data_IF_986580649001
#
_entry.id   IF_986580649001
#
_cell.length_a   1.000
_cell.length_b   1.000
_cell.length_c   1.000
_cell.angle_alpha   90.00
_cell.angle_beta   90.00
_cell.angle_gamma   90.00
#
_symmetry.space_group_name_H-M   'P 1'
#
loop_
_entity.id
_entity.type
_entity.pdbx_description
1 polymer ?
#
# COMPACT_ATOMS: atom_id res chain seq x y z
N UNK A 1 2.18 -11.17 18.53
CA UNK A 1 1.40 -12.18 17.47
C UNK A 1 1.99 -13.69 17.66
N UNK A 2 1.47 -14.60 17.10
CA UNK A 2 1.65 -16.13 17.47
C UNK A 2 2.23 -16.41 15.96
N UNK A 3 2.41 -17.31 15.73
CA UNK A 3 2.99 -17.66 14.44
C UNK A 3 2.20 -17.60 12.95
N UNK A 4 1.30 -18.54 13.10
CA UNK A 4 0.06 -17.87 11.90
C UNK A 4 -0.44 -16.62 11.71
N UNK A 5 -0.62 -15.76 12.83
CA UNK A 5 -0.76 -14.36 12.54
C UNK A 5 0.44 -13.61 11.81
N UNK A 6 1.87 -13.96 12.20
CA UNK A 6 2.85 -13.01 11.84
C UNK A 6 2.47 -13.43 10.00
N UNK A 7 2.85 -15.03 9.87
CA UNK A 7 2.56 -15.13 8.48
C UNK A 7 1.38 -14.43 7.43
N UNK A 8 0.56 -14.52 8.28
CA UNK A 8 -1.18 -13.76 7.38
C UNK A 8 -0.39 -12.03 7.61
N UNK A 9 0.12 -11.40 8.26
CA UNK A 9 0.78 -10.60 8.57
C UNK A 9 2.08 -9.82 7.14
N UNK A 10 2.53 -10.69 7.38
CA UNK A 10 3.60 -10.83 6.21
C UNK A 10 2.92 -11.05 4.44
N UNK A 11 2.23 -12.30 4.41
CA UNK A 11 1.48 -12.35 3.08
C UNK A 11 0.40 -10.87 2.98
N UNK A 12 -0.03 -10.39 3.91
CA UNK A 12 -0.66 -9.24 4.20
C UNK A 12 0.15 -8.03 3.16
N UNK A 13 1.41 -7.79 4.19
CA UNK A 13 2.09 -7.08 4.12
C UNK A 13 2.75 -6.60 2.30
N UNK A 14 3.10 -7.98 1.86
CA UNK A 14 3.95 -8.27 0.96
C UNK A 14 2.84 -7.82 -0.48
N UNK A 15 1.93 -8.01 0.02
CA UNK A 15 0.74 -8.09 -1.23
C UNK A 15 0.23 -6.25 -1.50
N UNK A 16 0.16 -5.87 0.11
CA UNK A 16 -0.41 -4.67 -0.10
C UNK A 16 1.06 -3.47 -0.65
N UNK A 17 2.04 -3.91 -0.57
CA UNK A 17 3.21 -2.95 -0.80
C UNK A 17 3.52 -3.59 -2.46
N UNK A 18 3.51 -4.56 -2.80
CA UNK A 18 3.18 -4.80 -4.47
C UNK A 18 1.97 -4.21 -4.85
N UNK A 19 0.42 -4.05 -4.43
CA UNK A 19 -0.77 -3.12 -4.79
C UNK A 19 0.30 -1.74 -4.52
N UNK A 20 0.63 -1.45 -3.33
CA UNK A 20 0.89 0.32 -3.40
C UNK A 20 2.02 0.61 -4.37
N UNK A 21 3.22 -0.26 -4.35
CA UNK A 21 3.92 -0.26 -6.17
C UNK A 21 3.51 0.28 -6.96
N UNK A 22 2.49 -0.48 -7.44
CA UNK A 22 1.52 -0.26 -8.99
C UNK A 22 0.93 0.73 -8.93
N UNK A 23 0.25 1.47 -7.73
CA UNK A 23 -0.78 2.40 -7.89
C UNK A 23 0.17 3.90 -7.58
N UNK A 24 0.83 3.70 -6.58
CA UNK A 24 1.98 5.00 -7.17
C UNK A 24 2.61 5.03 -8.37
N UNK A 25 3.32 3.84 -8.82
CA UNK A 25 4.04 4.26 -10.54
C UNK A 25 2.42 4.70 -11.35
N UNK A 26 1.17 4.34 -11.31
CA UNK A 26 0.08 4.48 -11.96
C UNK A 26 -0.01 6.32 -11.97
N UNK A 27 -0.18 6.54 -10.47
CA UNK A 27 -0.40 8.34 -10.17
C UNK A 27 1.09 9.01 -10.26
N UNK A 28 2.47 8.12 -10.27
CA UNK A 28 3.56 8.99 -10.72
C UNK A 28 3.25 9.56 -12.09
N UNK A 29 3.12 8.58 -13.47
CA UNK A 29 2.93 8.58 -14.72
C UNK A 29 1.55 9.55 -15.36
N UNK A 30 0.90 9.82 -14.19
CA UNK A 30 -0.14 10.68 -14.44
C UNK A 30 0.48 12.17 -13.91
N UNK A 31 1.36 12.27 -13.01
CA UNK A 31 1.65 13.41 -12.58
C UNK A 31 2.82 13.98 -13.64
N UNK A 32 3.58 13.20 -14.07
CA UNK A 32 4.07 13.81 -15.35
C UNK A 32 4.04 14.22 -16.30
N UNK A 33 2.97 13.11 -16.83
CA UNK A 33 2.19 13.70 -18.08
C UNK A 33 1.82 14.98 -17.71
N UNK A 34 0.30 15.52 -16.69
CA UNK A 34 0.13 16.31 -16.53
C UNK A 34 0.95 17.89 -16.79
N UNK A 35 2.39 17.83 -16.41
CA UNK A 35 3.25 18.46 -16.29
C UNK A 35 4.06 18.77 -17.37
N UNK A 36 3.56 17.79 -18.76
CA UNK A 36 4.92 17.85 -19.60
C UNK A 36 4.38 19.19 -20.36
N UNK A 37 3.47 19.82 -20.42
CA UNK A 37 2.86 21.27 -21.40
C UNK A 37 4.02 22.50 -20.82
N UNK A 38 4.47 22.21 -19.77
CA UNK A 38 5.71 23.33 -19.30
C UNK A 38 6.99 22.63 -19.91
N UNK A 39 6.77 21.67 -20.60
CA UNK A 39 8.78 21.39 -20.57
C UNK A 39 9.47 21.89 -21.97
N UNK A 40 8.17 21.88 -22.81
CA UNK A 40 8.38 22.88 -24.44
C UNK A 40 9.32 24.24 -23.98
N UNK A 41 9.83 24.93 -22.95
CA UNK A 41 9.62 26.17 -22.95
C UNK A 41 11.27 26.09 -22.70
N UNK A 42 11.83 25.34 -22.28
CA UNK A 42 13.37 25.43 -21.56
C UNK A 42 13.81 23.82 -20.92
N UNK A 43 14.88 23.35 -21.22
CA UNK A 43 15.77 22.03 -20.24
C UNK A 43 16.04 22.04 -19.08
N UNK A 44 16.51 23.06 -18.70
CA UNK A 44 16.11 23.72 -17.00
C UNK A 44 14.70 23.33 -16.30
N UNK A 45 13.40 23.33 -16.82
CA UNK A 45 12.23 23.16 -16.98
C UNK A 45 12.21 21.16 -16.74
N UNK A 46 12.65 20.64 -17.23
CA UNK A 46 12.34 19.14 -17.20
C UNK A 46 13.27 18.68 -15.81
N UNK A 47 14.33 19.24 -15.53
CA UNK A 47 14.96 18.89 -13.95
C UNK A 47 14.12 19.63 -13.26
N UNK A 48 13.83 20.35 -13.09
CA UNK A 48 12.90 21.15 -11.98
C UNK A 48 11.27 20.50 -11.63
N UNK A 49 11.18 19.69 -12.74
CA UNK A 49 9.28 19.09 -12.71
C UNK A 49 9.83 17.41 -12.63
N UNK A 50 11.17 16.81 -12.85
CA UNK A 50 11.46 15.51 -12.01
C UNK A 50 11.86 15.79 -10.69
N UNK A 51 12.23 17.09 -10.07
CA UNK A 51 12.18 17.55 -8.39
C UNK A 51 11.10 17.54 -7.84
N UNK A 52 10.08 18.26 -8.08
CA UNK A 52 8.36 18.59 -7.86
C UNK A 52 7.90 17.26 -7.90
N UNK A 53 7.83 16.65 -9.00
CA UNK A 53 7.49 15.26 -8.81
C UNK A 53 7.43 14.09 -7.97
N UNK A 54 8.86 14.42 -7.64
CA UNK A 54 9.80 13.48 -6.42
C UNK A 54 9.23 13.67 -4.83
N UNK A 55 9.06 15.31 -5.16
CA UNK A 55 8.74 16.31 -3.89
C UNK A 55 6.79 15.78 -3.56
N UNK A 56 6.28 15.64 -4.38
CA UNK A 56 4.93 15.31 -4.55
C UNK A 56 4.42 13.70 -3.63
N UNK A 57 6.12 12.36 -4.54
CA UNK A 57 5.70 11.45 -3.94
C UNK A 57 5.17 11.09 -2.71
N UNK A 58 5.68 11.51 -1.80
CA UNK A 58 5.13 10.81 -0.19
C UNK A 58 4.04 11.36 -0.19
N UNK A 59 3.13 12.85 -0.50
CA UNK A 59 1.25 12.69 -0.56
C UNK A 59 0.64 11.92 -1.01
N UNK A 60 1.30 11.76 -2.35
CA UNK A 60 1.03 10.92 -3.75
C UNK A 60 0.47 9.34 -3.10
N UNK A 61 1.60 8.83 -2.50
CA UNK A 61 1.51 7.55 -1.73
C UNK A 61 0.85 7.58 -0.62
N UNK A 62 0.72 8.18 -0.01
CA UNK A 62 -0.34 8.60 1.21
C UNK A 62 -1.46 8.71 0.80
N UNK A 63 -2.15 8.91 -0.31
CA UNK A 63 -3.26 8.74 -0.91
C UNK A 63 -3.82 7.48 -1.34
N UNK A 64 -3.09 7.13 -1.78
CA UNK A 64 -2.93 5.56 -2.13
C UNK A 64 -3.36 4.67 -1.45
N UNK A 65 -2.12 4.46 -0.07
CA UNK A 65 -1.77 3.44 0.35
C UNK A 65 -3.26 3.04 1.49
N UNK A 66 -4.04 3.55 1.71
CA UNK A 66 -5.58 3.07 2.07
C UNK A 66 -6.18 1.86 0.75
N UNK A 67 -5.83 2.56 -0.72
CA UNK A 67 -6.59 1.19 -1.35
C UNK A 67 -5.53 0.37 -1.75
N UNK A 68 -3.97 0.25 -1.58
CA UNK A 68 -3.15 -0.23 -1.61
C UNK A 68 -3.26 -1.88 -0.14
N UNK A 69 -3.16 -1.25 0.84
CA UNK A 69 -3.93 -1.98 1.63
C UNK A 69 -5.34 -3.01 1.74
N UNK A 70 -5.85 -2.34 1.47
CA UNK A 70 -7.27 -3.14 1.08
C UNK A 70 -7.09 -4.12 0.15
N UNK A 71 -6.48 -3.97 -0.83
CA UNK A 71 -6.31 -5.31 -1.93
C UNK A 71 -5.12 -5.92 -1.81
N UNK A 72 -4.50 -4.97 -0.96
CA UNK A 72 -3.09 -6.96 -0.44
C UNK A 72 -4.00 -7.42 0.30
N UNK A 73 -4.68 -6.80 1.35
CA UNK A 73 -5.55 -7.78 2.30
C UNK A 73 -6.22 -8.58 2.03
N UNK A 74 -7.68 -8.20 0.52
CA UNK A 74 -8.09 -8.65 0.02
C UNK A 74 -7.38 -10.40 -0.71
N UNK A 75 -6.01 -9.95 -1.03
CA UNK A 75 -5.33 -10.71 -2.22
C UNK A 75 -5.20 -11.69 -1.03
N UNK A 76 -4.63 -11.62 -0.06
CA UNK A 76 -3.79 -12.56 1.44
C UNK A 76 -5.03 -13.21 1.77
N UNK A 77 -6.53 -13.07 2.09
CA UNK A 77 -7.51 -13.37 2.05
C UNK A 77 -8.08 -14.61 1.07
N UNK A 78 -7.51 -14.24 -0.18
CA UNK A 78 -7.61 -14.90 -1.28
C UNK A 78 -6.87 -16.45 -1.44
N UNK A 79 -5.13 -16.21 -1.29
CA UNK A 79 -4.43 -16.62 -1.26
C UNK A 79 -4.75 -17.50 -0.43
N UNK A 80 -5.07 -17.46 1.16
CA UNK A 80 -5.20 -18.51 2.38
C UNK A 80 -6.60 -19.44 2.36
N UNK A 81 -7.15 -19.07 0.96
CA UNK A 81 -8.38 -19.58 0.62
C UNK A 81 -8.00 -20.81 0.08
N UNK A 82 -7.17 -19.99 -1.23
CA UNK A 82 -7.43 -20.83 -2.57
C UNK A 82 -6.05 -22.46 -2.27
N UNK A 83 -5.52 -21.70 -0.95
CA UNK A 83 -4.40 -22.64 0.18
C UNK A 83 -5.30 -23.87 0.47
N UNK A 84 -6.72 -23.51 0.36
CA UNK A 84 -6.79 -23.92 2.10
C UNK A 84 -6.61 -24.53 3.68
N UNK A 85 -5.60 -22.89 3.58
CA UNK A 85 -5.09 -22.64 4.66
C UNK A 85 -6.44 -22.18 5.58
N UNK A 86 -6.86 -21.68 5.40
CA UNK A 86 -8.15 -21.22 6.04
C UNK A 86 -9.26 -22.09 6.38
N UNK A 87 -9.33 -23.09 5.73
CA UNK A 87 -10.23 -24.50 5.75
C UNK A 87 -9.70 -25.10 7.31
N UNK A 88 -8.61 -25.47 6.76
CA UNK A 88 -7.63 -25.96 7.99
C UNK A 88 -7.61 -25.17 9.11
N UNK A 89 -7.07 -23.92 9.36
CA UNK A 89 -7.48 -23.26 10.45
C UNK A 89 -8.70 -23.03 11.24
N UNK A 90 -9.51 -23.45 10.69
CA UNK A 90 -11.09 -23.07 10.84
C UNK A 90 -11.41 -24.82 11.77
N UNK A 91 -10.93 -25.84 10.88
CA UNK A 91 -10.95 -27.23 11.39
C UNK A 91 -10.45 -27.43 12.39
N UNK A 92 -9.01 -26.85 12.56
CA UNK A 92 -8.15 -26.72 13.77
C UNK A 92 -9.17 -26.14 15.20
N UNK A 93 -10.13 -25.67 15.20
CA UNK A 93 -10.46 -25.23 16.02
C UNK A 93 -9.67 -23.08 16.22
N UNK A 94 -9.05 -22.72 15.16
CA UNK A 94 -8.87 -21.54 14.88
C UNK A 94 -9.74 -20.23 15.32
N UNK A 95 -9.63 -19.70 15.92
CA UNK A 95 -10.47 -18.31 16.14
C UNK A 95 -10.41 -17.24 14.61
N UNK A 96 -11.59 -16.75 14.68
CA UNK A 96 -11.85 -15.42 13.54
C UNK A 96 -10.65 -14.73 13.79
N UNK A 97 -10.88 -14.43 15.06
CA UNK A 97 -9.46 -13.41 15.69
C UNK A 97 -8.15 -13.67 14.98
N UNK A 98 -7.86 -14.81 14.53
CA UNK A 98 -6.22 -14.81 14.23
C UNK A 98 -5.97 -14.54 12.60
N UNK A 99 -6.66 -14.38 12.16
CA UNK A 99 -7.09 -13.56 10.33
C UNK A 99 -7.40 -12.17 10.83
N UNK A 100 -8.44 -11.35 11.76
CA UNK A 100 -8.82 -10.21 11.38
C UNK A 100 -7.40 -9.69 12.52
N UNK A 101 -7.14 -10.09 13.10
CA UNK A 101 -6.17 -9.11 14.00
C UNK A 101 -4.96 -8.85 13.11
N UNK A 102 -4.02 -9.59 12.25
CA UNK A 102 -3.15 -9.16 11.62
C UNK A 102 -3.60 -8.02 10.62
N UNK A 103 -5.04 -8.08 9.94
CA UNK A 103 -4.89 -7.26 8.92
C UNK A 103 -5.34 -5.81 9.41
N UNK A 104 -6.00 -6.00 10.80
CA UNK A 104 -6.07 -4.82 11.75
C UNK A 104 -5.06 -4.23 12.05
N UNK A 105 -3.52 -4.60 12.63
CA UNK A 105 -2.65 -4.00 12.97
C UNK A 105 -2.13 -3.39 11.61
N UNK A 106 -2.30 -4.07 10.35
CA UNK A 106 -1.22 -3.49 9.08
C UNK A 106 -2.67 -2.40 9.04
N UNK A 107 -4.03 -2.24 8.92
CA UNK A 107 -4.63 -1.07 8.55
C UNK A 107 -3.92 0.09 9.99
N UNK A 108 -4.20 -0.31 11.33
CA UNK A 108 -3.39 0.93 12.00
C UNK A 108 -2.00 1.34 11.60
N UNK A 109 -1.37 0.17 11.32
CA UNK A 109 0.33 1.15 10.84
C UNK A 109 0.11 2.12 9.43
N UNK A 110 -0.53 1.50 8.48
CA UNK A 110 -1.14 2.34 7.39
C UNK A 110 -1.82 3.31 7.53
N UNK A 111 -2.82 3.62 8.68
CA UNK A 111 -3.56 5.06 9.13
C UNK A 111 -2.47 5.85 9.67
N UNK A 112 -1.47 5.17 10.45
CA UNK A 112 -0.32 5.93 11.71
C UNK A 112 0.34 6.80 10.63
N UNK A 113 0.82 6.37 9.46
CA UNK A 113 2.03 6.38 8.14
C UNK A 113 1.10 7.49 7.39
N UNK A 114 -0.54 7.37 7.15
CA UNK A 114 -1.28 8.65 6.41
C UNK A 114 -1.05 9.77 7.39
N UNK A 115 -1.19 9.64 8.88
CA UNK A 115 -1.73 10.93 10.03
C UNK A 115 -0.19 11.91 9.75
N UNK A 116 0.71 10.75 10.26
CA UNK A 116 2.30 11.26 9.86
C UNK A 116 2.54 12.22 8.82
N UNK A 117 2.38 11.77 7.46
CA UNK A 117 2.47 12.45 6.24
C UNK A 117 1.95 13.70 6.23
N UNK A 118 0.49 13.76 6.59
CA UNK A 118 -0.01 14.82 6.30
C UNK A 118 0.05 15.93 7.77
N UNK A 119 0.54 15.31 8.78
CA UNK A 119 0.48 16.63 9.69
C UNK A 119 2.37 16.67 9.68
N UNK A 120 2.98 16.28 9.58
CA UNK A 120 4.79 16.72 8.87
C UNK A 120 5.76 16.99 7.98
N UNK A 121 4.47 15.80 6.77
CA UNK A 121 5.49 15.94 5.94
C UNK A 121 5.16 16.82 5.28
N UNK A 122 3.55 17.46 5.41
CA UNK A 122 2.69 18.18 4.42
C UNK A 122 3.27 19.89 4.67
#
# INVERSE_FOLDING_TARGET
>A
MKLIERYIFKRALAFSAGSLAALVLIVWIVQVLQRLDIVRTSATAAGNILWIALMLMPDLAAGVLPFAILIGSIQALNSLNTDSERAVIAAAGGSRNVIAKPILVLGFIGAAIVLFNSNVVG
#
